data_IF_393309984150
#
_entry.id   IF_393309984150
#
_cell.length_a   1.000
_cell.length_b   1.000
_cell.length_c   1.000
_cell.angle_alpha   90.00
_cell.angle_beta   90.00
_cell.angle_gamma   90.00
#
_symmetry.space_group_name_H-M   'P 1'
#
loop_
_entity.id
_entity.type
_entity.pdbx_description
1 polymer ?
#
# COMPACT_ATOMS: atom_id res chain seq x y z
N UNK A 1 15.70 33.76 16.77
CA UNK A 1 14.77 33.11 17.69
C UNK A 1 15.31 32.72 19.20
N UNK A 2 14.28 32.89 20.22
CA UNK A 2 14.94 32.64 21.21
C UNK A 2 14.77 31.30 21.58
N UNK A 3 15.53 30.67 22.79
CA UNK A 3 15.57 29.16 23.04
C UNK A 3 14.33 28.89 23.50
N UNK A 4 13.41 29.90 24.46
CA UNK A 4 12.27 29.81 25.02
C UNK A 4 11.27 30.08 23.92
N UNK A 5 11.42 30.28 22.56
CA UNK A 5 10.45 30.23 21.92
C UNK A 5 10.37 28.75 21.55
N UNK A 6 11.20 28.76 20.84
CA UNK A 6 11.43 26.83 20.49
C UNK A 6 11.09 26.31 21.72
N UNK A 7 11.42 26.21 22.96
CA UNK A 7 10.71 24.94 23.62
C UNK A 7 9.68 25.20 23.91
N UNK A 8 9.09 26.68 24.27
CA UNK A 8 7.18 26.72 24.00
C UNK A 8 6.29 26.05 23.14
N UNK A 9 7.05 26.20 21.95
CA UNK A 9 6.66 25.42 20.74
C UNK A 9 6.79 23.64 20.72
N UNK A 10 7.63 23.05 21.23
CA UNK A 10 8.10 21.80 21.47
C UNK A 10 7.33 21.18 22.65
N UNK A 11 6.73 21.85 23.89
CA UNK A 11 5.49 21.39 24.81
C UNK A 11 4.32 21.65 24.36
N UNK A 12 4.26 22.72 23.40
CA UNK A 12 2.83 22.47 23.35
C UNK A 12 2.01 21.38 21.71
N UNK A 13 3.38 21.41 21.51
CA UNK A 13 3.07 19.79 20.53
C UNK A 13 3.53 18.49 21.20
N UNK A 14 3.81 18.17 22.51
CA UNK A 14 3.92 17.50 23.09
C UNK A 14 2.15 17.32 24.19
N UNK A 15 1.27 18.13 24.16
CA UNK A 15 0.18 17.99 24.67
C UNK A 15 -0.92 18.33 23.73
N UNK A 16 -0.86 18.96 22.86
CA UNK A 16 -2.10 19.28 21.71
C UNK A 16 -1.72 19.24 20.17
N UNK A 17 -2.10 18.31 19.41
CA UNK A 17 -1.60 18.36 17.73
C UNK A 17 -1.77 19.50 17.45
N UNK A 18 -0.69 20.03 16.93
CA UNK A 18 -1.15 21.46 16.29
C UNK A 18 -1.99 21.59 15.61
N UNK A 19 -3.01 22.37 15.37
CA UNK A 19 -3.96 22.22 13.97
C UNK A 19 -3.53 22.73 12.67
N UNK A 20 -1.86 23.39 12.80
CA UNK A 20 -1.12 22.97 11.56
C UNK A 20 -0.84 21.99 11.10
N UNK A 21 -0.62 20.65 11.78
CA UNK A 21 -0.16 19.48 11.53
C UNK A 21 -0.95 18.84 11.46
N UNK A 22 -2.40 18.76 11.73
CA UNK A 22 -3.79 18.73 10.89
C UNK A 22 -3.94 19.09 9.82
N UNK A 23 -3.77 20.13 9.48
CA UNK A 23 -3.94 20.20 8.24
C UNK A 23 -2.75 20.05 7.35
N UNK A 24 -1.57 19.93 7.22
CA UNK A 24 -0.73 19.10 6.69
C UNK A 24 -0.80 18.29 6.65
N UNK A 25 -1.14 17.33 7.20
CA UNK A 25 -1.52 15.68 7.23
C UNK A 25 -2.96 15.77 6.20
N UNK A 26 -3.48 16.42 6.49
CA UNK A 26 -4.87 16.43 5.38
C UNK A 26 -4.23 16.60 3.96
N UNK A 27 -3.81 17.64 3.69
CA UNK A 27 -3.46 18.06 2.34
C UNK A 27 -2.27 17.71 2.06
N UNK A 28 -1.32 16.46 2.76
CA UNK A 28 -0.77 15.23 2.39
C UNK A 28 -1.59 14.27 1.82
N UNK A 29 -2.47 13.64 2.96
CA UNK A 29 -3.70 12.86 2.59
C UNK A 29 -4.30 13.09 1.19
N UNK A 30 -4.62 14.69 0.78
CA UNK A 30 -5.33 14.55 -0.60
C UNK A 30 -4.24 14.99 -1.50
N UNK A 31 -3.12 15.01 -1.37
CA UNK A 31 -2.16 15.18 -2.38
C UNK A 31 -1.79 13.39 -2.69
N UNK A 32 -1.23 12.38 -1.66
CA UNK A 32 -1.56 11.26 -1.72
C UNK A 32 -2.83 10.51 -2.24
N UNK A 33 -4.07 10.93 -2.89
CA UNK A 33 -5.29 10.72 -3.24
C UNK A 33 -6.00 9.76 -2.14
N UNK A 34 -5.92 10.17 -1.11
CA UNK A 34 -6.78 9.90 -0.12
C UNK A 34 -6.44 8.27 0.87
N UNK A 35 -4.90 8.09 0.78
CA UNK A 35 -4.35 7.11 1.31
C UNK A 35 -4.41 7.16 2.76
N UNK A 36 -5.16 6.39 3.48
CA UNK A 36 -5.01 6.88 5.07
C UNK A 36 -3.86 6.47 5.66
N UNK A 37 -2.97 7.93 5.88
CA UNK A 37 -1.62 7.63 6.37
C UNK A 37 -1.85 7.28 7.94
N UNK A 38 -2.88 6.63 8.74
CA UNK A 38 -2.35 5.99 9.59
C UNK A 38 -2.51 4.39 9.40
N UNK A 39 -2.69 3.83 8.34
CA UNK A 39 -2.46 2.82 7.84
C UNK A 39 -0.96 2.63 7.22
N UNK A 40 -0.31 3.63 6.95
CA UNK A 40 1.13 3.73 6.56
C UNK A 40 1.89 4.08 7.86
N UNK A 41 1.43 4.73 8.99
CA UNK A 41 2.30 4.81 10.22
C UNK A 41 2.14 4.08 11.37
N UNK A 42 0.85 2.87 10.90
CA UNK A 42 1.70 1.58 11.35
C UNK A 42 2.38 0.21 11.10
N UNK A 43 3.12 0.40 10.09
CA UNK A 43 4.11 0.14 9.35
C UNK A 43 5.51 0.39 10.00
N UNK A 44 5.15 1.66 10.32
CA UNK A 44 6.35 2.62 11.05
C UNK A 44 6.10 2.72 12.84
N UNK A 45 6.44 1.79 13.25
CA UNK A 45 5.81 1.60 15.19
C UNK A 45 7.10 3.18 15.89
N UNK A 46 6.49 3.92 16.29
CA UNK A 46 7.07 4.95 17.00
C UNK A 46 5.45 5.63 17.44
N UNK A 47 5.10 5.40 18.35
CA UNK A 47 4.65 6.21 19.65
C UNK A 47 5.51 5.72 21.24
N UNK A 48 6.64 5.93 21.92
CA UNK A 48 7.24 5.68 22.93
C UNK A 48 6.84 7.56 23.33
N UNK A 49 6.45 7.38 24.62
CA UNK A 49 6.40 8.82 25.44
C UNK A 49 7.69 9.51 25.12
N UNK A 50 7.85 10.48 25.22
CA UNK A 50 8.27 11.58 25.89
C UNK A 50 9.87 12.15 25.01
N UNK A 51 9.95 12.82 24.25
CA UNK A 51 10.88 13.12 23.42
C UNK A 51 11.11 13.88 22.49
N UNK A 52 10.33 14.43 21.60
CA UNK A 52 10.33 15.06 20.16
C UNK A 52 11.17 16.41 19.88
N UNK A 53 12.06 16.25 19.76
CA UNK A 53 13.28 17.31 19.64
C UNK A 53 12.64 17.68 18.02
N UNK A 54 13.36 18.68 17.71
CA UNK A 54 12.64 19.26 16.18
C UNK A 54 13.50 18.67 15.51
N UNK A 55 14.49 17.23 15.65
CA UNK A 55 15.08 16.51 14.61
C UNK A 55 14.13 16.13 14.05
N UNK A 56 12.51 15.44 15.07
CA UNK A 56 12.34 14.18 14.78
C UNK A 56 10.91 15.28 13.93
N UNK A 57 10.76 16.44 13.54
CA UNK A 57 9.84 16.86 12.93
C UNK A 57 10.84 17.02 11.16
N UNK A 58 12.15 17.07 10.86
CA UNK A 58 12.63 17.29 10.12
C UNK A 58 12.50 15.85 9.07
N UNK A 59 12.83 14.63 10.46
CA UNK A 59 12.51 13.15 9.51
C UNK A 59 11.29 13.03 9.32
N UNK A 60 10.34 13.16 10.16
CA UNK A 60 8.75 13.43 9.75
C UNK A 60 8.58 14.07 8.56
N UNK A 61 9.02 14.99 8.35
CA UNK A 61 9.29 15.59 6.41
C UNK A 61 9.94 14.92 5.78
N UNK A 62 11.16 14.52 6.02
CA UNK A 62 11.76 13.76 4.91
C UNK A 62 10.98 12.63 5.24
N UNK A 63 10.47 11.61 5.90
CA UNK A 63 9.86 10.47 5.47
C UNK A 63 8.30 10.62 4.84
N UNK A 64 7.40 11.82 4.96
CA UNK A 64 6.75 12.17 4.01
C UNK A 64 7.13 12.41 2.63
N UNK A 65 7.91 13.23 2.22
CA UNK A 65 8.74 13.12 0.74
C UNK A 65 9.30 11.58 0.47
N UNK A 66 9.93 11.22 1.52
CA UNK A 66 10.10 9.66 0.68
C UNK A 66 8.77 8.82 0.34
N UNK A 67 8.03 8.66 1.44
CA UNK A 67 6.77 8.26 0.89
C UNK A 67 5.96 8.59 -0.61
N UNK A 68 5.99 9.91 -0.81
CA UNK A 68 5.25 10.72 -1.57
C UNK A 68 6.34 10.01 -2.94
N UNK A 69 7.40 9.75 -2.74
CA UNK A 69 8.48 9.20 -3.76
C UNK A 69 7.79 7.87 -3.87
N UNK A 70 7.55 6.69 -3.18
CA UNK A 70 7.50 5.49 -3.14
C UNK A 70 6.27 5.67 -3.82
N UNK A 71 5.20 6.20 -3.97
CA UNK A 71 3.94 6.45 -4.09
C UNK A 71 3.94 6.70 -5.75
N UNK A 72 4.58 7.20 -6.25
CA UNK A 72 5.22 7.74 -7.00
C UNK A 72 5.28 6.83 -8.38
N UNK A 73 6.51 6.37 -7.93
CA UNK A 73 7.32 4.93 -7.84
C UNK A 73 6.35 3.83 -8.19
N UNK A 74 5.57 2.99 -7.54
CA UNK A 74 4.38 2.55 -7.78
C UNK A 74 3.80 2.81 -8.14
N UNK A 75 3.20 4.01 -8.90
CA UNK A 75 2.45 4.27 -10.17
C UNK A 75 3.08 4.22 -11.39
N UNK A 76 4.24 4.86 -11.48
CA UNK A 76 4.99 4.44 -12.45
C UNK A 76 5.33 2.80 -12.61
N UNK A 77 5.12 1.75 -11.54
CA UNK A 77 5.50 0.57 -11.69
C UNK A 77 4.39 0.16 -12.47
N UNK A 78 3.04 0.43 -11.78
CA UNK A 78 1.62 -0.12 -12.89
C UNK A 78 1.53 0.34 -13.83
N UNK A 79 1.77 1.47 -14.53
CA UNK A 79 1.53 2.03 -15.56
C UNK A 79 2.77 1.45 -16.70
N UNK A 80 3.84 1.35 -16.26
CA UNK A 80 4.80 0.81 -17.15
C UNK A 80 4.50 -1.14 -17.53
N UNK A 81 4.20 -1.48 -16.20
CA UNK A 81 3.82 -2.87 -16.30
C UNK A 81 2.29 -3.34 -17.08
N UNK A 82 1.60 -2.59 -17.08
CA UNK A 82 0.14 -2.58 -18.03
C UNK A 82 0.31 -1.84 -18.85
N UNK A 83 0.62 -0.66 -19.22
CA UNK A 83 0.91 -0.05 -20.29
C UNK A 83 -0.40 0.86 -20.23
N UNK A 84 -1.53 0.69 -19.11
CA UNK A 84 -2.72 1.19 -18.77
C UNK A 84 -2.49 3.21 -18.94
N UNK A 85 -3.58 3.98 -19.28
CA UNK A 85 -3.54 5.44 -19.37
C UNK A 85 -4.71 5.79 -19.01
N UNK A 86 -4.91 7.06 -18.91
CA UNK A 86 -5.90 7.98 -18.22
C UNK A 86 -7.12 7.30 -17.39
N UNK A 87 -8.36 6.94 -17.62
CA UNK A 87 -9.24 6.69 -16.41
C UNK A 87 -8.79 5.38 -16.63
N UNK A 88 -8.56 4.31 -17.23
CA UNK A 88 -8.17 3.30 -16.68
C UNK A 88 -6.41 3.04 -15.52
N UNK A 89 -5.57 4.10 -15.53
CA UNK A 89 -4.85 3.89 -14.49
C UNK A 89 -5.33 4.44 -13.49
N UNK A 90 -5.80 5.68 -13.79
CA UNK A 90 -6.53 6.02 -12.35
C UNK A 90 -7.33 5.07 -11.56
N UNK A 91 -8.26 4.39 -12.18
CA UNK A 91 -8.85 2.66 -11.78
C UNK A 91 -7.46 1.96 -10.90
N UNK A 92 -6.60 1.35 -11.70
CA UNK A 92 -5.32 0.84 -10.85
C UNK A 92 -4.88 0.87 -10.27
N UNK A 93 -4.69 2.45 -9.92
CA UNK A 93 -4.11 3.45 -8.60
C UNK A 93 -5.12 2.74 -7.51
N UNK A 94 -6.50 3.48 -7.85
CA UNK A 94 -7.15 3.32 -6.74
C UNK A 94 -7.22 1.53 -6.46
N UNK A 95 -7.36 0.74 -7.18
CA UNK A 95 -7.22 -0.67 -6.88
C UNK A 95 -5.77 -0.89 -6.02
N UNK A 96 -4.88 -0.05 -6.27
CA UNK A 96 -3.39 -0.27 -5.67
C UNK A 96 -3.55 0.08 -4.27
N UNK A 97 -4.55 1.27 -3.99
CA UNK A 97 -4.49 2.26 -2.69
C UNK A 97 -5.51 1.10 -1.67
N UNK A 98 -6.32 0.43 -2.54
CA UNK A 98 -7.40 -0.26 -1.58
C UNK A 98 -6.22 -1.82 -1.12
N UNK A 99 -5.62 -2.46 -2.30
CA UNK A 99 -4.67 -3.32 -1.40
C UNK A 99 -3.80 -3.21 -0.61
N UNK A 100 -3.06 -1.87 -0.38
CA UNK A 100 -2.10 -1.77 0.25
C UNK A 100 -2.36 -1.45 1.44
N UNK A 101 -4.09 -0.69 1.46
CA UNK A 101 -4.55 -0.47 2.65
C UNK A 101 -5.50 -1.68 3.83
N UNK A 102 -5.43 -2.64 2.87
CA UNK A 102 -6.20 -4.00 3.74
C UNK A 102 -5.30 -4.53 3.57
N UNK A 103 -4.16 -5.02 3.00
CA UNK A 103 -3.37 -6.01 3.55
C UNK A 103 -1.34 -5.28 4.12
N UNK A 104 -1.14 -5.84 5.05
CA UNK A 104 0.62 -5.66 5.76
C UNK A 104 1.64 -5.72 4.47
N UNK A 105 1.87 -5.07 3.45
CA UNK A 105 2.74 -5.13 2.38
C UNK A 105 3.35 -3.90 2.04
N UNK A 106 4.48 -4.07 0.95
CA UNK A 106 5.25 -2.46 0.63
C UNK A 106 4.54 -2.39 -0.63
N UNK A 107 4.63 -1.04 -0.58
CA UNK A 107 4.17 -0.20 -1.97
C UNK A 107 4.82 -0.99 -3.08
N UNK A 108 6.08 -2.11 -3.17
CA UNK A 108 6.55 -2.42 -4.18
C UNK A 108 5.78 -4.13 -4.98
N UNK A 109 5.11 -4.46 -3.91
CA UNK A 109 4.41 -5.61 -3.74
C UNK A 109 3.01 -5.44 -4.04
N UNK A 110 2.22 -4.49 -3.72
CA UNK A 110 1.17 -3.90 -3.93
C UNK A 110 1.07 -3.63 -4.95
N UNK A 111 2.09 -2.76 -5.90
CA UNK A 111 1.89 -2.30 -7.14
C UNK A 111 2.54 -3.19 -8.06
N UNK A 112 3.50 -4.47 -7.72
CA UNK A 112 3.40 -5.44 -8.62
C UNK A 112 2.63 -6.44 -8.67
N UNK A 113 1.15 -6.72 -7.59
CA UNK A 113 0.29 -7.69 -7.58
C UNK A 113 -0.68 -6.99 -8.61
N UNK A 114 -0.84 -5.69 -8.77
CA UNK A 114 -1.99 -4.88 -9.04
C UNK A 114 -1.48 -5.34 -10.76
N UNK A 115 -0.36 -4.58 -11.30
CA UNK A 115 0.35 -4.88 -12.71
C UNK A 115 0.56 -6.16 -13.19
N UNK A 116 0.80 -7.38 -12.58
CA UNK A 116 0.78 -8.45 -13.05
C UNK A 116 -0.70 -9.63 -13.15
N UNK A 117 -1.16 -9.09 -12.34
CA UNK A 117 -2.90 -9.56 -12.43
C UNK A 117 -3.55 -9.00 -13.32
N UNK A 118 -3.69 -7.91 -13.51
CA UNK A 118 -4.32 -7.35 -14.58
C UNK A 118 -3.80 -7.42 -16.13
N UNK A 119 -2.28 -7.40 -15.93
CA UNK A 119 -1.91 -8.04 -17.44
C UNK A 119 -1.89 -9.04 -17.80
N UNK A 120 -1.82 -10.39 -17.20
CA UNK A 120 -1.90 -11.71 -17.28
C UNK A 120 -3.45 -12.24 -17.23
N UNK A 121 -4.29 -11.75 -16.48
CA UNK A 121 -5.97 -12.18 -16.30
C UNK A 121 -6.91 -11.29 -16.95
N UNK A 122 -6.10 -9.57 -17.08
CA UNK A 122 -7.51 -8.80 -17.86
C UNK A 122 -8.47 -8.12 -16.54
N UNK A 123 -8.01 -8.71 -15.54
CA UNK A 123 -8.96 -8.12 -14.27
C UNK A 123 -8.71 -6.57 -13.99
N UNK A 124 -9.47 -5.68 -12.93
CA UNK A 124 -9.59 -4.31 -12.26
C UNK A 124 -10.70 -4.49 -11.63
N UNK A 125 -10.45 -3.68 -10.32
CA UNK A 125 -11.62 -3.33 -9.46
C UNK A 125 -12.01 -4.24 -8.43
N UNK A 126 -12.51 -4.46 -7.85
CA UNK A 126 -12.76 -5.54 -6.82
C UNK A 126 -12.02 -7.02 -6.56
N UNK A 127 -12.26 -7.65 -8.16
CA UNK A 127 -11.82 -8.91 -8.60
C UNK A 127 -9.79 -8.56 -8.19
N UNK A 128 -9.88 -7.54 -8.88
CA UNK A 128 -8.01 -7.37 -8.82
C UNK A 128 -7.39 -7.06 -7.49
N UNK A 129 -8.20 -6.23 -6.75
CA UNK A 129 -7.89 -6.11 -5.08
C UNK A 129 -7.69 -7.77 -4.52
N UNK A 130 -9.32 -8.32 -4.82
CA UNK A 130 -9.45 -9.55 -3.54
C UNK A 130 -7.97 -10.12 -4.18
N UNK A 131 -7.69 -10.84 -5.47
CA UNK A 131 -6.77 -11.19 -6.11
C UNK A 131 -5.47 -11.11 -5.53
N UNK A 132 -4.79 -9.66 -5.85
CA UNK A 132 -4.01 -9.43 -5.38
C UNK A 132 -3.07 -9.35 -3.82
N UNK A 133 -4.74 -8.82 -2.57
CA UNK A 133 -4.62 -9.12 -1.22
C UNK A 133 -4.34 -10.71 -0.80
N UNK A 134 -4.98 -11.68 -1.99
CA UNK A 134 -4.78 -12.81 -1.48
C UNK A 134 -3.42 -13.42 -1.93
N UNK A 135 -2.73 -13.28 -2.51
CA UNK A 135 -1.76 -13.18 -3.19
C UNK A 135 -0.75 -13.38 -2.56
N UNK A 136 -0.50 -11.39 -2.05
CA UNK A 136 0.19 -11.25 -1.02
C UNK A 136 0.12 -12.02 0.31
N UNK A 137 -1.14 -12.33 0.74
CA UNK A 137 -1.08 -13.25 1.74
C UNK A 137 -0.75 -14.66 2.05
N UNK A 138 -0.87 -14.72 0.91
CA UNK A 138 -0.53 -16.40 0.76
C UNK A 138 0.91 -16.58 0.54
N UNK A 139 1.72 -15.56 -0.66
CA UNK A 139 3.20 -15.49 -0.51
C UNK A 139 3.83 -15.34 0.48
N UNK A 140 3.73 -14.47 1.58
CA UNK A 140 4.10 -14.18 2.86
C UNK A 140 4.47 -15.04 3.96
N UNK A 141 2.53 -15.80 3.82
CA UNK A 141 2.52 -17.29 4.67
C UNK A 141 3.32 -18.19 4.24
N UNK A 142 3.70 -18.79 3.25
CA UNK A 142 4.23 -19.79 2.74
C UNK A 142 5.77 -19.26 2.58
N UNK A 143 6.48 -18.09 2.33
CA UNK A 143 7.54 -17.33 2.50
C UNK A 143 7.99 -17.67 0.82
N UNK A 144 7.05 -18.00 0.15
CA UNK A 144 7.12 -18.24 -1.75
C UNK A 144 8.01 -16.54 -1.80
N UNK A 145 8.22 -16.16 -3.15
CA UNK A 145 8.15 -15.50 -4.10
C UNK A 145 6.80 -14.65 -4.82
N UNK A 146 6.44 -13.47 -4.80
CA UNK A 146 5.32 -13.06 -4.75
C UNK A 146 5.07 -13.21 -6.44
N UNK A 147 5.67 -12.96 -7.59
CA UNK A 147 5.61 -13.00 -8.77
C UNK A 147 5.46 -14.26 -8.79
N UNK A 148 6.03 -15.18 -8.35
CA UNK A 148 5.84 -16.73 -8.41
C UNK A 148 4.76 -17.17 -8.14
N UNK A 149 4.03 -16.91 -6.89
CA UNK A 149 2.59 -16.92 -6.50
C UNK A 149 2.11 -16.75 -7.75
N UNK A 150 1.77 -15.28 -8.19
CA UNK A 150 0.99 -14.90 -9.31
C UNK A 150 1.27 -15.79 -10.61
N UNK A 151 2.17 -15.94 -11.12
CA UNK A 151 2.13 -16.66 -11.94
C UNK A 151 1.59 -18.02 -11.88
N UNK A 152 1.88 -18.70 -11.35
CA UNK A 152 1.49 -20.02 -10.86
C UNK A 152 -0.30 -19.85 -11.07
N UNK A 153 -1.01 -19.54 -9.79
CA UNK A 153 -2.27 -19.02 -9.61
C UNK A 153 -2.68 -18.42 -11.22
N UNK A 154 -2.11 -17.94 -11.88
CA UNK A 154 -2.94 -17.02 -13.14
C UNK A 154 -2.39 -18.10 -14.29
N UNK A 155 -2.03 -18.74 -14.28
CA UNK A 155 -1.68 -20.40 -15.26
C UNK A 155 -2.77 -21.15 -14.71
N UNK A 156 -2.99 -21.20 -13.45
CA UNK A 156 -4.22 -22.34 -12.76
C UNK A 156 -5.33 -21.94 -13.07
N UNK A 157 -5.62 -20.53 -13.01
CA UNK A 157 -6.85 -19.70 -13.10
C UNK A 157 -7.12 -19.83 -14.63
N UNK A 158 -6.20 -19.85 -16.24
CA UNK A 158 -6.63 -19.74 -17.20
C UNK A 158 -6.73 -21.49 -17.80
N UNK A 159 -5.73 -22.32 -17.68
CA UNK A 159 -5.61 -23.80 -17.64
C UNK A 159 -6.81 -24.44 -17.36
N UNK A 160 -7.50 -23.74 -15.98
CA UNK A 160 -8.81 -24.32 -15.35
C UNK A 160 -10.03 -24.06 -15.96
N UNK A 161 -10.16 -22.51 -17.19
CA UNK A 161 -11.22 -21.79 -17.49
C UNK A 161 -12.03 -21.28 -15.84
N UNK A 162 -11.04 -21.04 -15.07
CA UNK A 162 -12.21 -20.25 -14.01
C UNK A 162 -12.45 -18.69 -14.34
N UNK A 163 -13.99 -18.66 -14.70
CA UNK A 163 -14.65 -17.52 -14.14
C UNK A 163 -14.20 -16.31 -13.36
N UNK A 164 -13.62 -14.77 -13.84
CA UNK A 164 -13.19 -13.91 -13.54
C UNK A 164 -13.44 -13.95 -11.80
N UNK A 165 -14.95 -13.78 -11.80
CA UNK A 165 -16.00 -13.86 -10.50
C UNK A 165 -16.03 -14.35 -9.56
N UNK A 166 -15.23 -16.05 -10.17
CA UNK A 166 -14.98 -17.21 -8.75
C UNK A 166 -13.43 -17.23 -8.34
N UNK A 167 -12.53 -16.54 -9.16
CA UNK A 167 -11.25 -16.41 -9.12
C UNK A 167 -10.57 -16.16 -7.91
N UNK A 168 -11.03 -15.41 -7.14
CA UNK A 168 -10.91 -15.20 -5.18
C UNK A 168 -11.02 -16.21 -4.76
N UNK A 169 -12.40 -17.24 -4.71
CA UNK A 169 -12.80 -18.33 -3.71
C UNK A 169 -11.96 -19.35 -4.23
N UNK A 170 -11.34 -19.45 -5.64
CA UNK A 170 -10.21 -20.54 -6.24
C UNK A 170 -8.84 -20.42 -5.56
N UNK A 171 -8.53 -19.28 -5.11
CA UNK A 171 -7.15 -19.05 -4.67
C UNK A 171 -7.16 -19.27 -3.11
N UNK A 172 -8.80 -19.13 -2.33
CA UNK A 172 -8.81 -19.03 -1.27
C UNK A 172 -8.74 -20.94 -1.32
N UNK A 173 -9.18 -21.59 -2.21
CA UNK A 173 -9.52 -23.56 -1.96
C UNK A 173 -8.01 -23.93 -2.23
N UNK A 174 -6.91 -23.28 -3.23
CA UNK A 174 -5.62 -23.57 -3.76
C UNK A 174 -4.79 -23.02 -2.14
N UNK A 175 -5.05 -22.14 -1.61
CA UNK A 175 -4.82 -22.40 -0.27
C UNK A 175 -4.77 -22.84 0.70
N UNK A 176 -6.03 -23.42 1.10
CA UNK A 176 -6.57 -24.52 2.53
C UNK A 176 -5.84 -25.65 1.82
N UNK A 177 -5.42 -26.35 0.40
CA UNK A 177 -5.32 -27.20 0.36
C UNK A 177 -3.81 -27.10 0.68
N UNK A 178 -2.87 -26.15 0.22
CA UNK A 178 -1.89 -26.01 0.77
C UNK A 178 -1.16 -25.66 1.88
N UNK A 179 -2.73 -25.72 3.02
CA UNK A 179 -1.87 -25.75 4.29
C UNK A 179 -2.07 -27.54 4.63
N UNK A 180 -2.83 -28.05 4.15
CA UNK A 180 -3.14 -29.27 4.89
C UNK A 180 -2.43 -30.53 4.39
N UNK A 181 -1.44 -29.84 3.54
CA UNK A 181 0.02 -31.12 3.18
C UNK A 181 0.96 -30.67 4.00
#
# INVERSE_FOLDING_TARGET
>A
MSQKETMKTVVELAGAVDPSLGKSLHEAQKALGGIDLKAAAMGAAFVTAGVVAVKALADITKGLYDLGAEFDAAYDSIRIGTGATGEELEALKDDFKDVYNSVPTSMENASTAIADFNTRLGVSGDVLTELSSQAIAVSDMLGEDLTTTIENSSHAFQQWGVATNSMGKEMDYVFKVSQAT
#
